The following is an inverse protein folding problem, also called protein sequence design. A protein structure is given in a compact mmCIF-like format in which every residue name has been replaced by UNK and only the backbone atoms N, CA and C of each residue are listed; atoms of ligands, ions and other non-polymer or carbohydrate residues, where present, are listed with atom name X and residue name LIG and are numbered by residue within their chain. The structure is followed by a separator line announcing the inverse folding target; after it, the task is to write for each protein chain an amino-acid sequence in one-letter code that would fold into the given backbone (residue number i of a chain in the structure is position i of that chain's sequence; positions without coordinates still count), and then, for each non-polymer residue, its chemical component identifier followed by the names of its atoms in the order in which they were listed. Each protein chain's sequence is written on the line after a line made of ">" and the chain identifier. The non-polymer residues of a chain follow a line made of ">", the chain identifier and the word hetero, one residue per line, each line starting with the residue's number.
data_IF_306147202560
#
_entry.id   IF_306147202560
#
_cell.length_a   1.000
_cell.length_b   1.000
_cell.length_c   1.000
_cell.angle_alpha   90.00
_cell.angle_beta   90.00
_cell.angle_gamma   90.00
#
_symmetry.space_group_name_H-M   'P 1'
#
loop_
_entity.id
_entity.type
_entity.pdbx_description
1 polymer ?
#
# COMPACT_ATOMS: atom_id res chain seq x y z
N UNK A 1 30.01 -37.17 0.13
CA UNK A 1 31.22 -35.95 -0.38
C UNK A 1 31.13 -35.07 0.96
N UNK A 2 32.65 -35.54 1.64
CA UNK A 2 33.22 -35.36 2.84
C UNK A 2 33.88 -34.26 2.86
N UNK A 3 34.25 -33.46 2.96
CA UNK A 3 34.80 -32.20 3.01
C UNK A 3 36.34 -32.39 4.27
N UNK A 4 37.19 -32.37 4.35
CA UNK A 4 38.11 -32.47 5.57
C UNK A 4 38.85 -31.00 5.92
N UNK A 5 38.18 -30.28 7.09
CA UNK A 5 38.71 -29.36 7.76
C UNK A 5 40.38 -29.17 8.65
N UNK A 6 41.04 -28.65 8.00
CA UNK A 6 42.19 -28.48 8.46
C UNK A 6 42.59 -27.26 9.03
N UNK A 7 42.71 -27.51 10.64
CA UNK A 7 42.85 -26.30 11.48
C UNK A 7 44.53 -26.13 11.36
N UNK A 8 45.12 -25.24 11.22
CA UNK A 8 46.61 -24.71 11.40
C UNK A 8 46.35 -23.84 13.11
N UNK A 9 47.08 -24.42 13.90
CA UNK A 9 47.44 -23.09 15.06
C UNK A 9 48.71 -22.13 14.72
N UNK A 10 48.37 -20.87 14.64
CA UNK A 10 49.40 -19.91 14.83
C UNK A 10 49.57 -19.20 15.88
N UNK A 11 50.17 -19.71 16.84
CA UNK A 11 50.51 -18.51 17.87
C UNK A 11 50.94 -17.80 18.01
N UNK A 12 49.91 -16.39 18.36
CA UNK A 12 50.18 -14.84 18.56
C UNK A 12 50.46 -14.61 19.99
N UNK A 13 51.78 -13.97 20.07
CA UNK A 13 52.16 -13.19 21.33
C UNK A 13 51.07 -12.35 22.08
N UNK A 14 51.32 -12.22 23.22
CA UNK A 14 50.35 -11.67 24.47
C UNK A 14 50.83 -9.97 24.45
N UNK A 15 50.86 -9.15 23.82
CA UNK A 15 51.12 -7.85 24.03
C UNK A 15 49.38 -7.24 25.14
N UNK A 16 49.97 -7.51 26.44
CA UNK A 16 48.41 -6.84 27.36
C UNK A 16 48.37 -5.28 27.27
N UNK A 17 47.64 -4.81 26.06
CA UNK A 17 47.14 -3.26 26.09
C UNK A 17 45.72 -3.39 26.50
N UNK A 18 45.65 -2.80 27.85
CA UNK A 18 44.41 -2.45 28.66
C UNK A 18 43.51 -1.20 27.45
N UNK A 19 42.87 -1.63 26.62
CA UNK A 19 41.91 -0.68 25.81
C UNK A 19 41.07 -0.76 26.86
N UNK A 20 40.68 0.77 27.37
CA UNK A 20 39.48 1.04 27.91
C UNK A 20 38.64 1.40 27.01
N UNK A 21 37.70 0.33 26.86
CA UNK A 21 36.33 -0.04 25.66
C UNK A 21 35.47 0.71 26.69
N UNK A 22 35.47 2.02 26.21
CA UNK A 22 34.37 2.99 26.94
C UNK A 22 33.29 2.37 26.35
N UNK A 23 32.38 1.61 26.97
CA UNK A 23 30.91 0.68 26.40
C UNK A 23 30.58 2.22 26.45
N UNK A 24 30.10 2.93 24.93
CA UNK A 24 29.28 4.05 24.44
C UNK A 24 27.69 3.90 24.73
N UNK A 25 27.43 4.23 25.88
CA UNK A 25 26.15 4.11 26.18
C UNK A 25 24.97 4.88 25.48
N UNK A 26 25.45 4.62 24.33
CA UNK A 26 24.12 5.09 22.80
C UNK A 26 24.46 3.86 22.15
N UNK A 27 23.06 4.01 21.21
CA UNK A 27 22.60 3.23 20.51
C UNK A 27 23.29 3.37 18.91
N UNK A 28 23.37 2.90 18.17
CA UNK A 28 23.81 2.95 16.74
C UNK A 28 22.55 3.10 15.94
N UNK A 29 22.83 4.25 16.14
CA UNK A 29 21.31 4.70 15.03
C UNK A 29 22.12 4.30 13.71
N UNK A 30 23.30 4.25 13.12
CA UNK A 30 23.46 3.84 11.74
C UNK A 30 22.99 2.44 11.49
N UNK A 31 22.69 1.53 12.37
CA UNK A 31 22.46 0.79 12.20
C UNK A 31 20.60 0.62 12.28
N UNK A 32 20.02 1.20 12.70
CA UNK A 32 19.03 1.26 12.67
C UNK A 32 18.51 2.21 11.53
N UNK A 33 19.32 2.93 11.15
CA UNK A 33 18.69 3.70 9.56
C UNK A 33 19.11 2.71 8.87
N UNK A 34 19.88 2.15 8.75
CA UNK A 34 19.78 0.96 7.24
C UNK A 34 18.72 0.03 7.68
N UNK A 35 18.59 -0.20 9.07
CA UNK A 35 17.14 -1.33 8.88
C UNK A 35 16.44 -0.72 8.39
N UNK A 36 15.78 0.37 9.25
CA UNK A 36 14.02 0.93 8.46
C UNK A 36 14.21 1.54 7.18
N UNK A 37 15.40 1.42 6.36
CA UNK A 37 15.57 1.60 4.97
C UNK A 37 14.75 0.55 4.37
N UNK A 38 15.69 -0.37 4.62
CA UNK A 38 15.71 -1.74 4.09
C UNK A 38 14.09 -2.79 4.08
N UNK A 39 13.85 -2.16 5.77
CA UNK A 39 12.00 -2.55 5.82
C UNK A 39 11.30 -1.61 5.08
N UNK A 40 11.29 -0.02 4.93
CA UNK A 40 10.95 0.36 4.27
C UNK A 40 10.24 0.28 2.62
N UNK A 41 11.93 -0.41 2.08
CA UNK A 41 12.07 -0.71 0.48
C UNK A 41 11.49 -1.94 0.10
N UNK A 42 11.57 -2.76 1.02
CA UNK A 42 10.70 -4.10 1.20
C UNK A 42 9.61 -3.85 1.08
N UNK A 43 8.63 -2.98 2.11
CA UNK A 43 7.02 -2.80 2.11
C UNK A 43 6.16 -1.96 1.33
N UNK A 44 7.19 -0.99 0.63
CA UNK A 44 6.43 0.25 -0.01
C UNK A 44 6.26 -0.54 -1.00
N UNK A 45 5.08 0.21 -1.56
CA UNK A 45 4.81 0.25 -3.25
C UNK A 45 5.39 1.48 -4.17
N UNK A 46 5.86 1.24 -4.80
CA UNK A 46 6.77 2.46 -5.35
C UNK A 46 7.56 3.99 -4.62
N UNK A 47 7.61 3.17 -3.92
CA UNK A 47 8.23 3.99 -3.15
C UNK A 47 10.03 3.72 -3.39
N UNK A 48 10.95 4.99 -3.62
CA UNK A 48 12.41 5.28 -3.90
C UNK A 48 13.11 5.49 -2.83
N UNK A 49 13.73 5.66 -1.49
CA UNK A 49 13.98 6.13 -0.53
C UNK A 49 15.01 6.07 -1.11
N UNK A 50 15.87 7.87 -0.43
CA UNK A 50 16.82 8.16 -0.84
C UNK A 50 17.62 8.28 0.31
N UNK A 51 17.54 8.00 1.47
CA UNK A 51 18.51 7.94 3.06
C UNK A 51 17.17 8.07 3.92
N UNK A 52 17.61 7.41 5.19
CA UNK A 52 17.46 7.70 6.43
C UNK A 52 18.12 8.10 7.48
N UNK A 53 17.56 9.28 8.39
CA UNK A 53 18.45 9.73 9.41
C UNK A 53 17.71 9.91 10.36
N UNK A 54 18.72 9.43 11.28
CA UNK A 54 18.45 9.17 12.65
C UNK A 54 19.40 10.60 13.47
N UNK A 55 19.35 10.75 14.92
CA UNK A 55 19.66 11.61 15.66
C UNK A 55 21.08 10.96 15.76
N UNK A 56 22.19 11.45 15.71
CA UNK A 56 23.38 11.41 15.70
C UNK A 56 23.91 10.50 17.43
N UNK A 57 23.05 11.17 18.51
CA UNK A 57 23.52 10.50 19.69
C UNK A 57 22.31 10.45 20.83
N UNK A 58 21.59 9.21 20.41
CA UNK A 58 20.53 8.69 21.16
C UNK A 58 21.28 7.60 22.47
N UNK A 59 21.05 8.32 23.41
CA UNK A 59 20.85 7.28 24.60
C UNK A 59 20.06 5.96 24.89
N UNK A 60 21.18 5.17 24.81
CA UNK A 60 20.05 3.76 25.41
C UNK A 60 19.38 3.85 26.65
N UNK A 61 17.88 3.64 26.16
CA UNK A 61 17.24 3.81 27.84
C UNK A 61 16.23 3.60 26.70
N UNK A 62 15.15 2.29 27.67
CA UNK A 62 14.28 1.66 27.35
C UNK A 62 12.72 2.87 27.42
N UNK A 63 11.59 2.62 26.39
CA UNK A 63 11.02 3.09 26.01
C UNK A 63 11.39 4.76 25.98
N UNK A 64 12.74 4.92 25.62
CA UNK A 64 12.99 6.49 25.06
C UNK A 64 12.50 6.13 23.45
N UNK A 65 12.02 7.52 23.04
CA UNK A 65 11.39 7.98 21.90
C UNK A 65 12.34 8.93 21.04
N UNK A 66 12.70 8.99 19.80
CA UNK A 66 12.94 10.11 18.98
C UNK A 66 12.31 9.42 17.70
N UNK A 67 12.81 10.28 16.98
CA UNK A 67 12.95 10.94 15.63
C UNK A 67 13.67 10.48 14.49
N UNK A 68 13.38 9.72 13.67
CA UNK A 68 14.06 9.79 12.29
C UNK A 68 13.28 10.47 11.05
N UNK A 69 14.24 11.27 10.28
CA UNK A 69 13.64 12.01 9.01
C UNK A 69 14.15 10.78 7.75
N UNK A 70 12.93 10.04 6.87
CA UNK A 70 13.04 9.56 5.39
C UNK A 70 12.97 10.70 4.58
N UNK A 71 14.05 10.19 3.88
CA UNK A 71 14.30 11.22 2.19
C UNK A 71 13.78 10.40 1.06
N UNK A 72 12.97 11.06 0.55
CA UNK A 72 12.43 10.09 -1.13
C UNK A 72 13.34 10.76 -2.30
N UNK A 73 13.45 10.48 -3.23
CA UNK A 73 14.35 10.80 -4.06
C UNK A 73 13.78 11.74 -4.73
N UNK A 74 12.56 12.27 -4.79
CA UNK A 74 11.64 13.13 -4.94
C UNK A 74 12.25 14.76 -4.15
N UNK A 75 13.44 14.49 -3.01
CA UNK A 75 13.75 15.29 -2.47
C UNK A 75 12.73 15.78 -1.16
N UNK A 76 11.12 14.85 -1.40
CA UNK A 76 10.58 15.01 -0.36
C UNK A 76 10.53 14.36 1.14
N UNK A 77 10.30 14.86 2.23
CA UNK A 77 10.75 14.15 3.90
C UNK A 77 9.49 14.00 4.33
N UNK A 78 9.55 12.61 5.23
CA UNK A 78 8.75 12.11 5.86
C UNK A 78 9.41 11.78 7.17
N UNK A 79 8.53 12.26 8.48
CA UNK A 79 8.79 11.61 9.65
C UNK A 79 8.57 10.11 9.99
N UNK A 80 9.59 9.54 10.85
CA UNK A 80 9.67 8.19 11.60
C UNK A 80 9.69 8.63 12.63
N UNK A 81 8.57 7.84 12.94
CA UNK A 81 8.21 7.65 14.92
C UNK A 81 9.11 6.30 15.58
N UNK A 82 10.32 6.62 16.26
CA UNK A 82 11.23 5.31 17.05
C UNK A 82 10.83 5.58 18.68
N UNK A 83 10.84 3.99 18.71
CA UNK A 83 10.89 3.92 20.62
C UNK A 83 11.32 3.03 20.74
N UNK A 84 12.60 3.11 21.21
CA UNK A 84 13.10 2.13 21.94
C UNK A 84 12.39 0.96 23.12
N UNK A 85 12.73 -0.32 23.02
CA UNK A 85 11.86 -1.29 23.53
C UNK A 85 12.61 -1.47 24.93
N UNK A 86 13.85 -1.56 24.58
CA UNK A 86 14.58 -1.83 26.10
C UNK A 86 15.92 -0.89 25.91
N UNK A 87 16.99 -1.55 27.18
CA UNK A 87 18.78 -0.89 26.85
C UNK A 87 19.28 -1.54 25.82
N UNK A 88 18.68 -2.67 25.49
CA UNK A 88 19.53 -3.66 24.40
C UNK A 88 19.77 -3.08 23.07
N UNK A 89 18.76 -2.15 22.51
CA UNK A 89 18.88 -1.31 21.92
C UNK A 89 17.71 -2.24 20.46
N UNK A 90 16.71 -2.88 21.15
CA UNK A 90 15.55 -2.99 20.13
C UNK A 90 15.05 -1.94 20.50
N UNK A 91 14.47 -1.59 18.79
CA UNK A 91 13.91 -0.66 18.19
C UNK A 91 12.51 -0.66 17.93
N UNK A 92 11.11 -0.71 18.26
CA UNK A 92 10.12 -0.66 17.39
C UNK A 92 9.95 1.19 16.77
N UNK A 93 9.38 1.00 15.56
CA UNK A 93 9.20 1.99 13.85
C UNK A 93 7.98 1.88 13.84
N UNK A 94 7.58 3.58 13.41
CA UNK A 94 6.76 3.46 12.86
C UNK A 94 6.44 5.02 11.57
N UNK A 95 5.67 4.75 10.38
CA UNK A 95 5.71 5.90 9.51
C UNK A 95 4.22 6.34 9.81
N UNK A 96 3.85 7.57 10.45
CA UNK A 96 2.34 8.18 10.56
C UNK A 96 2.11 8.42 8.95
N UNK A 97 0.87 8.80 8.76
CA UNK A 97 0.11 9.38 7.69
C UNK A 97 0.44 10.95 7.40
N UNK A 98 0.94 11.60 6.67
CA UNK A 98 1.96 12.31 6.36
C UNK A 98 1.48 13.18 4.79
N UNK A 99 1.51 14.28 5.05
CA UNK A 99 1.73 14.50 3.10
C UNK A 99 2.07 13.71 1.86
N UNK A 100 3.66 13.35 2.34
CA UNK A 100 4.07 12.68 1.91
C UNK A 100 3.88 11.38 1.40
N UNK A 101 3.98 10.33 2.55
CA UNK A 101 3.93 9.11 3.14
C UNK A 101 2.43 8.77 3.61
N UNK A 102 1.66 7.68 3.24
CA UNK A 102 0.48 7.04 3.59
C UNK A 102 0.99 5.63 4.30
N UNK A 103 0.28 5.25 5.34
CA UNK A 103 0.79 4.18 6.30
C UNK A 103 -0.54 3.03 6.72
N UNK A 104 -0.93 2.46 5.10
CA UNK A 104 -1.96 1.94 4.79
C UNK A 104 -2.36 1.17 5.69
N UNK A 105 -1.54 0.18 6.75
CA UNK A 105 -2.25 0.01 7.73
C UNK A 105 -3.02 0.84 8.94
N UNK A 106 -2.85 1.87 8.76
CA UNK A 106 -3.62 2.75 9.32
C UNK A 106 -4.69 3.03 9.34
N UNK A 107 -4.74 3.25 7.30
CA UNK A 107 -5.95 3.33 6.85
C UNK A 107 -7.06 2.69 6.98
N UNK A 108 -6.53 1.06 6.64
CA UNK A 108 -7.19 -0.10 6.56
C UNK A 108 -8.00 -0.03 7.97
N UNK A 109 -7.26 0.21 8.98
CA UNK A 109 -7.81 0.42 10.38
C UNK A 109 -9.16 1.28 10.39
N UNK A 110 -8.74 2.15 9.78
CA UNK A 110 -9.45 3.38 10.15
C UNK A 110 -10.98 3.43 9.31
N UNK A 111 -10.46 2.79 8.30
CA UNK A 111 -11.21 1.97 7.08
C UNK A 111 -12.47 0.93 7.70
N UNK A 112 -12.05 0.43 8.42
CA UNK A 112 -12.86 -1.12 9.01
C UNK A 112 -13.55 -0.46 9.87
N UNK A 113 -13.47 0.23 11.16
CA UNK A 113 -13.61 1.03 12.27
C UNK A 113 -14.90 1.62 11.87
N UNK A 114 -15.08 2.63 10.72
CA UNK A 114 -15.64 3.00 9.87
C UNK A 114 -16.99 2.77 9.53
N UNK A 115 -16.67 1.80 9.00
CA UNK A 115 -17.79 0.65 8.01
C UNK A 115 -18.45 -0.38 9.51
N UNK A 116 -17.70 -0.56 10.17
CA UNK A 116 -17.97 -1.45 11.85
C UNK A 116 -18.84 -0.64 12.10
N UNK A 117 -18.77 1.01 12.54
CA UNK A 117 -20.05 1.56 12.89
C UNK A 117 -21.16 1.89 12.32
N UNK A 118 -20.85 2.22 11.16
CA UNK A 118 -21.82 2.22 10.40
C UNK A 118 -22.72 1.14 9.78
N UNK A 119 -22.37 -0.12 9.61
CA UNK A 119 -22.98 -0.69 9.63
C UNK A 119 -23.01 -2.46 10.51
N UNK A 120 -22.51 -1.87 11.74
CA UNK A 120 -22.67 -2.73 12.84
C UNK A 120 -21.83 -4.38 12.33
N UNK A 121 -21.13 -4.48 11.54
CA UNK A 121 -19.82 -5.56 11.37
C UNK A 121 -19.01 -5.01 11.11
N UNK A 122 -17.89 -6.04 11.78
CA UNK A 122 -16.65 -6.21 11.47
C UNK A 122 -16.04 -6.44 10.12
N UNK A 123 -15.67 -5.17 9.54
CA UNK A 123 -15.30 -5.23 8.32
C UNK A 123 -13.87 -6.00 8.22
N UNK A 124 -13.32 -6.41 7.59
CA UNK A 124 -11.57 -6.63 6.73
C UNK A 124 -11.24 -5.65 5.96
N UNK A 125 -10.05 -4.82 5.90
CA UNK A 125 -9.90 -4.02 4.62
C UNK A 125 -8.51 -3.86 4.18
N UNK A 126 -7.99 -5.00 2.68
CA UNK A 126 -6.53 -4.88 2.34
C UNK A 126 -6.82 -3.94 1.12
N UNK A 127 -5.54 -3.21 1.54
CA UNK A 127 -5.17 -1.83 0.44
C UNK A 127 -3.73 -2.74 0.29
N UNK A 128 -2.95 -3.79 0.07
CA UNK A 128 -2.20 -4.44 -0.56
C UNK A 128 -0.64 -4.21 -0.49
N UNK A 129 -0.40 -3.21 0.14
CA UNK A 129 0.88 -2.65 0.59
C UNK A 129 0.98 -1.72 2.10
N UNK A 130 1.81 -1.81 2.77
CA UNK A 130 2.07 -1.33 4.01
C UNK A 130 2.54 0.29 3.60
N UNK A 131 3.00 1.00 2.71
CA UNK A 131 3.38 2.46 2.62
C UNK A 131 2.84 2.92 1.69
N UNK A 132 2.81 3.62 1.41
CA UNK A 132 2.56 4.46 -0.60
C UNK A 132 3.34 5.99 -0.49
N UNK A 133 3.37 6.53 -1.42
CA UNK A 133 3.63 7.79 -1.71
C UNK A 133 2.33 8.31 -0.91
N UNK A 134 2.11 9.43 -0.46
CA UNK A 134 0.56 10.27 -0.44
C UNK A 134 0.94 11.52 -1.58
N UNK A 135 0.23 11.26 -2.87
CA UNK A 135 -0.19 12.32 -4.22
C UNK A 135 -1.66 12.99 -3.89
N UNK A 136 -1.66 13.70 -3.53
CA UNK A 136 -2.91 14.92 -3.60
C UNK A 136 -3.39 14.82 -5.13
N UNK A 137 -4.72 14.13 -5.00
CA UNK A 137 -5.82 14.30 -5.67
C UNK A 137 -5.61 12.59 -6.89
N UNK A 138 -4.70 12.02 -6.17
CA UNK A 138 -4.47 10.45 -6.31
C UNK A 138 -5.88 9.73 -5.79
N UNK A 139 -6.01 8.12 -6.25
CA UNK A 139 -7.08 7.54 -5.77
C UNK A 139 -6.70 6.06 -5.63
N UNK A 140 -6.98 5.30 -4.40
CA UNK A 140 -6.73 3.74 -4.69
C UNK A 140 -7.97 3.05 -4.17
N UNK A 141 -7.74 2.15 -4.42
CA UNK A 141 -9.06 1.30 -4.04
C UNK A 141 -7.73 -0.18 -2.86
N UNK A 142 -9.27 0.09 -1.92
CA UNK A 142 -8.96 -1.23 -1.26
C UNK A 142 -9.95 -1.75 -1.14
N UNK A 143 -9.68 -3.51 -1.05
CA UNK A 143 -10.56 -4.71 -1.16
C UNK A 143 -11.19 -4.74 0.35
N UNK A 144 -12.09 -5.17 0.09
CA UNK A 144 -13.43 -5.74 1.71
C UNK A 144 -12.98 -7.26 1.45
N UNK A 145 -12.03 -7.33 2.54
CA UNK A 145 -11.81 -9.13 2.51
C UNK A 145 -13.22 -9.78 3.15
N UNK A 146 -13.77 -10.75 2.36
CA UNK A 146 -14.88 -11.38 3.01
C UNK A 146 -16.46 -10.93 2.43
N UNK A 147 -16.94 -11.09 2.66
CA UNK A 147 -18.61 -10.74 2.36
C UNK A 147 -19.42 -8.90 3.55
N UNK A 148 -19.24 -8.10 2.86
CA UNK A 148 -20.33 -7.07 3.76
C UNK A 148 -20.68 -6.61 2.75
N UNK A 149 -22.32 -6.55 3.72
CA UNK A 149 -23.52 -6.56 3.06
C UNK A 149 -24.44 -5.32 3.93
N UNK A 150 -24.71 -4.27 3.07
CA UNK A 150 -25.90 -3.22 3.38
C UNK A 150 -26.83 -3.38 2.88
N UNK A 151 -28.17 -4.31 3.58
CA UNK A 151 -29.49 -4.45 2.66
C UNK A 151 -29.49 -5.42 1.90
N UNK A 152 -29.23 -5.14 0.16
CA UNK A 152 -29.36 -5.49 -1.22
C UNK A 152 -27.63 -5.63 -1.39
N UNK A 153 -27.25 -4.77 -0.98
CA UNK A 153 -25.99 -4.38 -1.64
C UNK A 153 -24.73 -4.82 -1.19
N UNK A 154 -23.92 -5.52 -1.48
CA UNK A 154 -22.56 -5.82 -1.19
C UNK A 154 -21.50 -4.76 -1.51
N UNK A 155 -20.25 -4.56 -0.44
CA UNK A 155 -19.76 -4.09 -0.56
C UNK A 155 -18.16 -4.58 -0.79
N UNK A 156 -17.47 -4.42 -1.97
CA UNK A 156 -16.80 -5.41 -2.25
C UNK A 156 -15.25 -4.45 -2.14
N UNK A 157 -15.45 -3.12 -2.20
CA UNK A 157 -14.16 -2.18 -2.22
C UNK A 157 -14.52 -1.14 -1.60
N UNK A 158 -13.44 -0.32 -1.27
CA UNK A 158 -13.29 1.11 -1.03
C UNK A 158 -12.76 2.32 -1.68
N UNK A 159 -13.01 3.22 -2.40
CA UNK A 159 -11.88 3.72 -3.12
C UNK A 159 -11.36 5.32 -1.99
N UNK A 160 -10.10 5.17 -1.67
CA UNK A 160 -9.74 5.68 -1.27
C UNK A 160 -8.81 7.52 -1.83
N UNK A 161 -9.83 8.39 -1.35
CA UNK A 161 -8.94 9.66 -1.59
C UNK A 161 -8.17 10.41 -0.87
N UNK A 162 -6.54 10.19 -1.36
CA UNK A 162 -5.99 11.12 -0.33
C UNK A 162 -6.38 12.83 -0.31
N UNK A 163 -6.04 13.47 0.81
CA UNK A 163 -6.59 15.01 0.85
C UNK A 163 -5.02 15.77 0.89
N UNK A 164 -4.59 16.82 0.70
CA UNK A 164 -2.95 17.59 0.79
C UNK A 164 -2.69 17.33 2.07
N UNK A 165 -3.50 17.51 3.14
CA UNK A 165 -3.01 17.97 4.51
C UNK A 165 -2.57 16.41 5.01
N UNK A 166 -2.86 15.26 4.27
CA UNK A 166 -2.52 14.26 4.68
C UNK A 166 -3.92 13.25 6.16
N UNK A 167 -4.86 13.87 5.25
CA UNK A 167 -6.46 13.74 5.91
C UNK A 167 -6.60 12.36 4.52
N UNK A 168 -7.59 11.45 4.84
CA UNK A 168 -8.45 10.48 3.61
C UNK A 168 -9.48 10.58 3.93
N UNK A 169 -10.31 10.48 3.02
CA UNK A 169 -11.87 10.34 2.58
C UNK A 169 -11.84 8.86 1.51
N UNK A 170 -12.90 8.38 1.84
CA UNK A 170 -13.07 6.96 1.53
C UNK A 170 -14.83 7.44 0.61
N UNK A 171 -14.83 6.25 -0.54
CA UNK A 171 -16.12 5.68 -0.98
C UNK A 171 -16.51 4.65 -0.88
N UNK A 172 -17.61 4.01 -0.48
CA UNK A 172 -17.56 2.42 -0.82
C UNK A 172 -18.21 2.36 -1.94
N UNK A 173 -17.58 1.18 -2.31
CA UNK A 173 -17.99 0.58 -3.95
C UNK A 173 -18.88 -0.18 -3.69
N UNK A 174 -20.40 -0.40 -3.78
CA UNK A 174 -21.38 -1.08 -3.75
C UNK A 174 -21.68 -1.65 -5.21
N UNK A 175 -22.15 -2.87 -4.94
CA UNK A 175 -22.56 -3.86 -6.11
C UNK A 175 -24.00 -4.17 -6.07
N UNK A 176 -25.13 -4.27 -6.86
CA UNK A 176 -26.46 -4.97 -6.54
C UNK A 176 -26.13 -6.47 -6.11
N UNK A 177 -26.38 -7.26 -5.04
CA UNK A 177 -26.53 -8.71 -4.74
C UNK A 177 -27.57 -8.76 -6.18
N UNK A 178 -27.14 -9.87 -6.78
CA UNK A 178 -28.14 -10.56 -7.87
C UNK A 178 -29.59 -10.96 -7.45
N UNK A 179 -30.26 -10.73 -7.02
CA UNK A 179 -31.50 -10.86 -7.01
C UNK A 179 -31.47 -13.07 -7.21
N UNK A 180 -31.46 -13.56 -6.38
CA UNK A 180 -31.58 -15.10 -6.96
C UNK A 180 -32.04 -15.14 -7.94
N UNK A 181 -31.82 -15.48 -9.09
CA UNK A 181 -33.16 -15.34 -10.22
C UNK A 181 -34.14 -16.42 -10.12
N UNK A 182 -34.61 -15.82 -9.56
CA UNK A 182 -36.32 -16.51 -9.12
C UNK A 182 -36.99 -17.47 -10.51
N UNK A 183 -37.43 -18.34 -10.34
CA UNK A 183 -37.12 -19.07 -11.26
C UNK A 183 -38.47 -18.70 -11.72
N UNK A 184 -38.27 -17.94 -13.13
CA UNK A 184 -39.28 -16.81 -14.03
C UNK A 184 -40.55 -18.20 -14.36
N UNK A 185 -41.61 -18.26 -13.86
CA UNK A 185 -42.75 -18.79 -13.44
C UNK A 185 -43.56 -18.33 -14.88
N UNK A 186 -43.06 -18.61 -16.06
CA UNK A 186 -43.54 -18.25 -17.30
C UNK A 186 -44.89 -17.89 -17.27
N UNK A 187 -45.31 -16.74 -16.98
CA UNK A 187 -46.70 -16.33 -16.98
C UNK A 187 -46.76 -16.11 -19.11
N UNK A 188 -47.53 -17.11 -19.54
CA UNK A 188 -47.90 -17.32 -20.79
C UNK A 188 -48.87 -15.65 -20.94
N UNK A 189 -47.85 -14.38 -21.89
CA UNK A 189 -48.62 -13.42 -22.32
C UNK A 189 -49.21 -13.51 -23.43
N UNK A 190 -50.31 -13.15 -23.93
CA UNK A 190 -51.13 -13.76 -25.35
C UNK A 190 -50.50 -12.66 -26.05
N UNK A 191 -50.01 -12.93 -27.52
CA UNK A 191 -49.55 -11.70 -28.37
C UNK A 191 -50.49 -10.90 -28.51
N UNK A 192 -50.21 -9.78 -28.75
CA UNK A 192 -50.24 -8.93 -28.92
C UNK A 192 -49.21 -7.97 -30.31
N UNK A 193 -50.35 -8.01 -31.40
CA UNK A 193 -49.45 -7.90 -32.58
C UNK A 193 -49.46 -5.69 -32.76
N UNK A 194 -48.49 -5.28 -33.65
CA UNK A 194 -48.13 -4.53 -34.47
C UNK A 194 -48.41 -3.14 -33.71
N UNK A 195 -47.08 -1.85 -33.75
CA UNK A 195 -47.57 -0.76 -34.66
C UNK A 195 -46.08 -0.06 -34.61
N UNK A 196 -45.04 0.36 -35.37
CA UNK A 196 -44.65 1.07 -35.83
C UNK A 196 -43.45 1.73 -35.11
N UNK A 197 -42.16 1.68 -35.25
CA UNK A 197 -40.91 3.28 -34.17
C UNK A 197 -41.35 3.49 -35.59
N UNK A 198 -40.54 5.36 -34.92
CA UNK A 198 -40.08 6.56 -35.84
C UNK A 198 -38.75 6.40 -35.47
N UNK A 199 -37.66 6.36 -36.65
CA UNK A 199 -36.26 6.27 -36.53
C UNK A 199 -35.99 7.90 -36.72
N UNK A 200 -35.14 7.98 -35.47
CA UNK A 200 -34.57 9.30 -35.02
C UNK A 200 -32.94 8.85 -35.06
N UNK A 201 -32.34 9.34 -36.37
CA UNK A 201 -31.24 9.58 -36.70
C UNK A 201 -30.09 9.72 -35.37
N UNK A 202 -29.51 9.11 -35.17
CA UNK A 202 -28.36 9.11 -34.26
C UNK A 202 -26.36 9.22 -35.38
N UNK A 203 -26.41 10.49 -35.22
CA UNK A 203 -24.93 10.79 -35.88
C UNK A 203 -24.03 9.59 -35.13
N UNK A 204 -23.38 9.07 -35.78
CA UNK A 204 -22.49 8.71 -36.10
C UNK A 204 -21.02 8.76 -35.65
N UNK A 205 -20.52 9.15 -34.36
CA UNK A 205 -19.32 9.57 -33.88
C UNK A 205 -18.29 8.38 -33.91
N UNK A 206 -17.28 8.30 -35.36
CA UNK A 206 -16.72 7.21 -35.32
C UNK A 206 -15.28 7.18 -34.57
N UNK A 207 -15.52 6.56 -33.06
CA UNK A 207 -14.29 6.83 -31.97
C UNK A 207 -13.43 6.01 -33.14
N UNK A 208 -12.05 6.29 -33.52
CA UNK A 208 -11.13 5.75 -33.80
C UNK A 208 -10.06 5.01 -33.04
N UNK A 209 -10.42 4.00 -33.18
CA UNK A 209 -9.63 2.62 -32.20
C UNK A 209 -7.93 2.35 -32.74
N UNK A 210 -7.19 1.88 -31.88
CA UNK A 210 -5.79 1.35 -32.13
C UNK A 210 -5.67 0.22 -31.91
N UNK A 211 -5.29 -0.73 -32.48
CA UNK A 211 -4.81 -2.43 -32.19
C UNK A 211 -3.62 -2.67 -31.68
N UNK A 212 -2.88 -2.58 -30.52
CA UNK A 212 -1.69 -2.96 -30.21
C UNK A 212 -1.60 -4.48 -30.05
N UNK A 213 -0.57 -5.31 -30.90
CA UNK A 213 0.13 -6.31 -31.18
C UNK A 213 1.21 -6.78 -29.53
N UNK A 214 0.74 -7.48 -28.50
CA UNK A 214 1.63 -8.00 -27.43
C UNK A 214 2.66 -8.78 -28.13
N UNK A 215 3.87 -9.15 -27.84
CA UNK A 215 4.90 -9.92 -27.72
C UNK A 215 4.10 -11.39 -27.79
N UNK A 216 4.35 -11.97 -28.94
CA UNK A 216 3.79 -13.37 -28.66
C UNK A 216 2.15 -13.35 -29.59
N UNK A 217 1.82 -12.44 -30.05
CA UNK A 217 0.44 -12.72 -31.13
C UNK A 217 -0.67 -12.95 -30.69
N UNK A 218 -0.72 -13.61 -29.15
CA UNK A 218 -2.07 -14.16 -28.90
C UNK A 218 -3.05 -13.26 -28.38
N UNK A 219 -2.62 -12.13 -28.06
CA UNK A 219 -3.57 -11.05 -27.52
C UNK A 219 -3.85 -9.74 -28.36
N UNK A 220 -4.82 -9.16 -29.00
CA UNK A 220 -5.71 -8.07 -29.43
C UNK A 220 -6.32 -7.58 -28.53
N UNK A 221 -5.58 -6.31 -28.23
CA UNK A 221 -6.59 -5.19 -27.24
C UNK A 221 -7.20 -4.24 -27.90
N UNK A 222 -7.95 -3.65 -28.20
CA UNK A 222 -8.31 -2.14 -28.66
C UNK A 222 -8.58 -1.51 -27.93
N UNK A 223 -7.94 -0.42 -27.40
CA UNK A 223 -7.96 0.78 -26.93
C UNK A 223 -8.37 1.90 -27.77
N UNK A 224 -9.33 3.41 -26.81
CA UNK A 224 -9.42 4.38 -27.21
C UNK A 224 -8.37 4.76 -27.89
N UNK A 225 -8.23 5.40 -28.97
CA UNK A 225 -6.97 6.63 -29.35
C UNK A 225 -6.40 7.75 -28.08
N UNK A 226 -4.99 7.43 -27.79
CA UNK A 226 -5.09 8.76 -27.40
C UNK A 226 -3.79 9.52 -28.50
N UNK A 227 -4.09 10.43 -28.11
CA UNK A 227 -2.66 11.47 -29.09
C UNK A 227 -1.96 11.29 -28.43
N UNK A 228 -0.56 10.55 -29.22
CA UNK A 228 0.87 10.65 -28.93
C UNK A 228 1.28 9.15 -28.89
N UNK A 229 0.24 8.06 -29.55
CA UNK A 229 0.98 7.33 -29.80
C UNK A 229 1.57 6.95 -31.72
N UNK A 230 2.38 7.57 -31.47
CA UNK A 230 3.87 7.04 -33.00
C UNK A 230 2.76 7.53 -34.07
N UNK A 231 3.10 8.42 -35.08
CA UNK A 231 3.91 8.38 -36.34
C UNK A 231 5.30 7.65 -36.91
#
# INVERSE_FOLDING_TARGET
>A
MTIPLTIRHHSVWALAGVCLAACSNQLNTADIEATIEAEIERQGYRLSLAEVRCPNTVPRQTNHYFRCVGELDSEETFTINVVQQDGQGTVEWEVPNSKTMLNLVKVETRIAEGLGQALGQRAIIDCGHTYRTNQPGDRFECQVVGELTDGRDRIDAVLVMPEPDGNLTWQELRQPIPAAAGTSTASTAPAQENASSPQVAATESSVKTTTVSGPGNRRQVNRPYLPGDDD
#
